data_IF_754070231267
#
_entry.id   IF_754070231267
#
_cell.length_a   1.000
_cell.length_b   1.000
_cell.length_c   1.000
_cell.angle_alpha   90.00
_cell.angle_beta   90.00
_cell.angle_gamma   90.00
#
_symmetry.space_group_name_H-M   'P 1'
#
loop_
_entity.id
_entity.type
_entity.pdbx_description
1 polymer ?
#
# COMPACT_ATOMS: atom_id res chain seq x y z
N UNK A 1 32.00 -25.96 -52.56
CA UNK A 1 30.87 -25.35 -51.89
C UNK A 1 29.72 -26.04 -51.15
N UNK A 2 30.64 -26.16 -49.65
CA UNK A 2 29.35 -26.46 -48.72
C UNK A 2 30.10 -26.41 -47.66
N UNK A 3 29.80 -25.13 -46.61
CA UNK A 3 30.35 -24.65 -45.38
C UNK A 3 29.69 -25.23 -44.57
N UNK A 4 30.49 -26.36 -43.93
CA UNK A 4 29.66 -26.72 -42.35
C UNK A 4 29.38 -25.66 -41.24
N UNK A 5 28.71 -25.65 -40.52
CA UNK A 5 28.01 -24.63 -39.71
C UNK A 5 28.72 -24.85 -38.03
N UNK A 6 29.75 -24.82 -37.46
CA UNK A 6 29.84 -24.86 -35.78
C UNK A 6 28.80 -24.84 -34.59
N UNK A 7 28.77 -26.08 -34.11
CA UNK A 7 28.25 -26.55 -33.13
C UNK A 7 28.09 -25.26 -32.03
N UNK A 8 26.81 -25.03 -30.79
CA UNK A 8 27.33 -23.68 -29.75
C UNK A 8 27.53 -24.78 -28.44
N UNK A 9 28.59 -25.26 -28.07
CA UNK A 9 28.77 -26.19 -26.86
C UNK A 9 30.18 -26.11 -26.72
N UNK A 10 31.25 -25.16 -27.28
CA UNK A 10 32.07 -25.18 -27.22
C UNK A 10 32.65 -23.52 -26.71
N UNK A 11 32.55 -22.78 -26.15
CA UNK A 11 33.04 -21.51 -26.48
C UNK A 11 33.30 -20.93 -24.58
N UNK A 12 33.25 -21.86 -23.70
CA UNK A 12 33.65 -21.35 -22.36
C UNK A 12 34.82 -22.33 -22.09
N UNK A 13 36.04 -22.71 -22.54
CA UNK A 13 37.36 -22.97 -21.76
C UNK A 13 38.51 -22.29 -21.91
N UNK A 14 39.03 -21.80 -21.40
CA UNK A 14 40.20 -21.15 -21.71
C UNK A 14 40.72 -19.90 -22.32
N UNK A 15 40.75 -18.77 -21.07
CA UNK A 15 41.46 -17.37 -21.56
C UNK A 15 41.53 -16.72 -20.44
N UNK A 16 42.65 -16.65 -19.63
CA UNK A 16 43.76 -16.42 -19.73
C UNK A 16 44.12 -15.18 -18.51
N UNK A 17 44.93 -15.23 -17.68
CA UNK A 17 45.54 -14.44 -16.59
C UNK A 17 45.69 -13.23 -17.18
N UNK A 18 44.80 -12.15 -16.01
CA UNK A 18 45.32 -10.92 -16.28
C UNK A 18 44.57 -10.21 -14.95
N UNK A 19 45.84 -9.68 -14.33
CA UNK A 19 45.98 -9.34 -12.96
C UNK A 19 44.45 -8.16 -13.14
N UNK A 20 43.77 -8.34 -11.93
CA UNK A 20 42.51 -7.78 -11.80
C UNK A 20 43.03 -7.36 -10.42
N UNK A 21 43.66 -5.58 -10.42
CA UNK A 21 43.51 -5.27 -8.97
C UNK A 21 42.58 -5.41 -8.10
N UNK A 22 42.84 -5.88 -6.41
CA UNK A 22 41.32 -5.72 -5.79
C UNK A 22 41.00 -4.46 -5.98
N UNK A 23 40.16 -3.38 -6.04
CA UNK A 23 39.65 -2.88 -5.63
C UNK A 23 38.50 -3.21 -4.46
N UNK A 24 38.97 -3.25 -3.35
CA UNK A 24 37.68 -3.44 -2.52
C UNK A 24 36.66 -2.68 -2.28
N UNK A 25 35.78 -3.30 -3.30
CA UNK A 25 34.47 -2.75 -3.08
C UNK A 25 33.61 -3.12 -1.75
N UNK A 26 34.43 -1.60 -0.94
CA UNK A 26 33.20 -1.95 0.40
C UNK A 26 32.14 -1.96 0.39
N UNK A 27 31.32 -3.08 0.16
CA UNK A 27 29.97 -2.84 0.97
C UNK A 27 29.68 -2.72 1.98
N UNK A 28 29.15 -1.43 2.48
CA UNK A 28 28.90 -0.91 3.74
C UNK A 28 28.44 -2.03 4.91
N UNK A 29 29.32 -2.49 5.40
CA UNK A 29 29.06 -3.42 6.75
C UNK A 29 27.52 -3.23 7.27
N UNK A 30 26.82 -3.74 6.94
CA UNK A 30 25.35 -3.87 7.37
C UNK A 30 25.68 -4.18 9.12
N UNK A 31 25.78 -3.03 10.04
CA UNK A 31 26.49 -3.48 10.97
C UNK A 31 25.04 -3.75 12.11
N UNK A 32 25.18 -5.27 11.60
CA UNK A 32 23.81 -6.04 12.64
C UNK A 32 23.39 -5.52 13.75
N UNK A 33 22.59 -4.85 14.26
CA UNK A 33 22.12 -4.35 15.62
C UNK A 33 22.15 -5.25 16.76
N UNK A 34 22.88 -4.69 18.35
CA UNK A 34 22.80 -6.05 19.39
C UNK A 34 21.33 -6.49 19.21
N UNK A 35 20.75 -7.58 19.72
CA UNK A 35 19.44 -7.96 20.07
C UNK A 35 18.62 -7.08 21.10
N UNK A 36 17.36 -6.42 20.93
CA UNK A 36 16.57 -5.53 21.89
C UNK A 36 15.72 -6.44 22.53
N UNK A 37 16.32 -6.08 24.11
CA UNK A 37 15.40 -6.91 25.24
C UNK A 37 14.86 -6.12 25.77
N UNK A 38 14.91 -4.56 25.82
CA UNK A 38 13.96 -3.67 26.70
C UNK A 38 12.15 -3.66 26.42
N UNK A 39 11.74 -3.39 27.34
CA UNK A 39 10.46 -3.31 26.92
C UNK A 39 9.84 -2.02 25.98
N UNK A 40 9.50 -2.42 25.02
CA UNK A 40 9.17 -1.12 23.99
C UNK A 40 7.63 -0.93 23.82
N UNK A 41 8.35 0.78 23.76
CA UNK A 41 6.61 1.57 24.35
C UNK A 41 6.02 1.76 22.64
N UNK A 42 4.76 2.14 22.90
CA UNK A 42 4.06 1.96 21.08
C UNK A 42 3.49 3.43 21.51
N UNK A 43 3.89 4.08 20.92
CA UNK A 43 2.70 5.22 20.20
C UNK A 43 1.80 4.68 18.99
N UNK A 44 0.60 5.11 19.42
CA UNK A 44 -0.92 4.86 18.51
C UNK A 44 -1.09 5.93 17.82
N UNK A 45 -1.17 6.52 16.39
CA UNK A 45 -1.64 8.14 16.37
C UNK A 45 -2.56 7.47 14.93
N UNK A 46 -4.07 7.47 15.09
CA UNK A 46 -5.08 7.72 14.44
C UNK A 46 -6.12 6.19 15.25
N UNK A 47 -6.75 6.73 15.81
CA UNK A 47 -7.66 5.71 17.26
C UNK A 47 -8.89 5.31 16.06
N UNK A 48 -8.64 5.11 14.42
CA UNK A 48 -9.88 4.37 14.12
C UNK A 48 -9.98 2.79 14.56
N UNK A 49 -11.21 2.35 13.25
CA UNK A 49 -11.24 1.02 13.62
C UNK A 49 -10.06 0.07 13.42
N UNK A 50 -8.99 0.31 11.84
CA UNK A 50 -8.26 -0.31 11.22
C UNK A 50 -7.11 0.08 12.75
N UNK A 51 -6.87 1.32 12.70
CA UNK A 51 -5.87 0.95 13.35
C UNK A 51 -6.07 0.57 15.07
N UNK A 52 -7.28 0.56 15.66
CA UNK A 52 -7.04 -0.22 16.89
C UNK A 52 -7.12 -1.89 16.64
N UNK A 53 -7.39 -2.46 15.09
CA UNK A 53 -6.64 -3.38 15.07
C UNK A 53 -5.30 -3.63 14.79
N UNK A 54 -4.87 -2.67 14.23
CA UNK A 54 -3.16 -2.69 13.80
C UNK A 54 -2.48 -2.79 15.91
N UNK A 55 -3.38 -1.79 16.99
CA UNK A 55 -2.48 -1.73 17.88
C UNK A 55 -2.87 -2.81 18.96
N UNK A 56 -3.90 -3.86 18.49
CA UNK A 56 -3.99 -4.71 19.42
C UNK A 56 -3.15 -5.81 18.41
N UNK A 57 -2.56 -6.16 16.94
CA UNK A 57 -1.87 -7.00 16.73
C UNK A 57 -0.46 -6.65 16.92
N UNK A 58 0.18 -5.81 17.23
CA UNK A 58 1.27 -5.17 17.56
C UNK A 58 1.38 -5.21 19.06
N UNK A 59 0.13 -5.30 20.06
CA UNK A 59 0.56 -5.93 21.58
C UNK A 59 0.24 -7.35 21.57
N UNK A 60 -0.12 -7.94 20.30
CA UNK A 60 0.47 -8.96 20.14
C UNK A 60 1.73 -9.73 19.75
N UNK A 61 2.21 -9.44 18.84
CA UNK A 61 3.65 -9.94 18.01
C UNK A 61 4.50 -10.22 19.21
N UNK A 62 4.35 -9.36 20.38
CA UNK A 62 5.91 -9.52 21.22
C UNK A 62 5.15 -9.24 22.37
N UNK A 63 5.60 -10.41 23.46
CA UNK A 63 4.86 -10.36 25.17
C UNK A 63 5.73 -9.12 25.78
N UNK A 64 7.15 -8.33 25.49
CA UNK A 64 7.46 -7.08 26.21
C UNK A 64 7.45 -6.30 25.50
N UNK A 65 5.97 -5.81 25.43
CA UNK A 65 5.67 -4.30 24.93
C UNK A 65 4.67 -3.60 25.58
N UNK A 66 4.77 -2.23 25.57
CA UNK A 66 2.94 -1.84 26.26
C UNK A 66 2.79 -0.78 25.13
N UNK A 67 1.52 -0.51 25.38
CA UNK A 67 0.31 1.24 24.66
C UNK A 67 1.10 2.07 25.56
N UNK A 68 1.52 3.11 25.27
CA UNK A 68 2.60 4.12 26.24
C UNK A 68 1.71 5.12 25.78
N UNK A 69 1.62 5.96 24.34
CA UNK A 69 0.73 6.85 24.00
C UNK A 69 -0.16 7.40 23.25
N UNK A 70 -0.93 7.80 23.23
CA UNK A 70 -2.07 7.66 21.79
C UNK A 70 -2.25 9.13 21.16
N UNK A 71 -2.64 9.17 20.27
CA UNK A 71 -2.51 10.80 19.14
C UNK A 71 -4.12 10.28 18.31
N UNK A 72 -4.92 11.33 18.37
CA UNK A 72 -5.88 11.53 17.86
C UNK A 72 -7.28 12.76 17.60
N UNK A 73 -7.53 13.27 16.61
CA UNK A 73 -8.26 14.64 16.43
C UNK A 73 -9.58 14.18 17.26
N UNK A 74 -10.18 13.49 17.28
CA UNK A 74 -11.38 12.64 18.48
C UNK A 74 -10.73 12.59 19.45
N UNK A 75 -11.40 13.15 20.32
CA UNK A 75 -11.21 12.27 22.01
C UNK A 75 -12.13 11.05 22.38
N UNK A 76 -13.82 11.08 21.78
CA UNK A 76 -14.31 10.36 22.00
C UNK A 76 -13.82 9.07 21.09
N UNK A 77 -13.34 9.02 19.95
CA UNK A 77 -12.37 7.79 19.42
C UNK A 77 -11.34 7.61 19.74
N UNK A 78 -10.32 7.91 20.62
CA UNK A 78 -9.47 8.03 21.09
C UNK A 78 -9.69 6.74 22.39
N UNK A 79 -11.15 7.39 23.28
CA UNK A 79 -11.44 6.77 24.73
C UNK A 79 -12.26 5.13 24.09
N UNK A 80 -12.68 5.01 22.80
CA UNK A 80 -13.26 3.98 22.59
C UNK A 80 -12.01 2.86 21.97
N UNK A 81 -11.20 3.37 21.46
CA UNK A 81 -10.36 2.94 21.25
C UNK A 81 -9.69 2.35 22.58
N UNK A 82 -9.25 3.42 23.32
CA UNK A 82 -8.14 2.98 24.92
C UNK A 82 -8.95 1.33 25.35
N UNK A 83 -11.06 1.67 25.36
CA UNK A 83 -11.35 0.59 26.05
C UNK A 83 -11.27 -0.19 25.28
N UNK A 84 -11.08 -0.46 24.31
CA UNK A 84 -11.52 -1.88 23.55
C UNK A 84 -9.84 -2.15 23.92
N UNK A 85 -9.35 -1.64 23.64
CA UNK A 85 -7.86 -2.55 23.86
C UNK A 85 -7.20 -3.01 25.13
N UNK A 86 -7.84 -2.11 26.18
CA UNK A 86 -7.41 -2.48 27.60
C UNK A 86 -8.52 -3.54 27.78
N UNK A 87 -9.41 -3.77 27.64
CA UNK A 87 -10.56 -4.92 27.58
C UNK A 87 -9.75 -6.34 27.14
N UNK A 88 -9.16 -6.14 25.79
CA UNK A 88 -8.26 -7.20 25.08
C UNK A 88 -6.79 -7.34 25.91
N UNK A 89 -6.41 -6.70 25.71
CA UNK A 89 -5.07 -6.70 26.09
C UNK A 89 -4.63 -6.09 27.94
N UNK A 90 -5.09 -6.96 29.03
CA UNK A 90 -4.69 -6.55 29.97
C UNK A 90 -3.59 -6.60 30.47
N UNK A 91 -2.79 -5.49 31.43
CA UNK A 91 -1.76 -5.45 31.74
C UNK A 91 -0.35 -5.18 30.61
N UNK A 92 -0.74 -4.74 29.56
CA UNK A 92 0.10 -3.99 28.31
C UNK A 92 -0.48 -2.65 28.21
N UNK A 93 -1.46 -2.41 28.90
CA UNK A 93 -1.75 -0.66 28.56
C UNK A 93 -1.16 0.09 29.84
N UNK A 94 -0.33 1.34 29.30
CA UNK A 94 0.26 2.48 30.25
C UNK A 94 -0.17 3.88 29.31
N UNK A 95 -1.15 3.55 29.55
CA UNK A 95 -1.42 4.84 28.95
C UNK A 95 -1.60 6.26 30.10
N UNK A 96 -1.10 7.23 30.27
CA UNK A 96 -1.26 7.86 31.14
C UNK A 96 -2.29 8.60 30.80
N UNK A 97 -3.72 9.44 31.69
CA UNK A 97 -3.93 10.62 30.89
C UNK A 97 -3.41 12.12 29.98
N UNK A 98 -1.85 12.02 30.56
CA UNK A 98 -1.09 13.18 29.90
C UNK A 98 -0.62 12.35 28.81
N UNK A 99 -0.62 11.26 28.10
CA UNK A 99 -0.01 11.30 26.95
C UNK A 99 -1.11 10.52 26.15
N UNK A 100 -3.03 11.04 26.76
CA UNK A 100 -3.41 11.26 25.32
C UNK A 100 -4.24 12.18 25.07
N UNK A 101 -3.27 12.39 23.49
CA UNK A 101 -2.69 13.71 23.29
C UNK A 101 -3.84 14.00 21.93
N UNK A 102 -4.65 15.29 21.72
CA UNK A 102 -5.65 15.53 20.92
C UNK A 102 -5.36 16.75 20.01
N UNK A 103 -5.64 16.73 18.88
CA UNK A 103 -5.62 17.40 18.06
C UNK A 103 -4.40 16.82 16.58
N UNK A 104 -4.59 17.89 15.76
CA UNK A 104 -3.92 17.41 14.41
C UNK A 104 -2.37 17.63 15.28
N UNK A 105 -1.74 18.08 15.59
CA UNK A 105 -0.21 18.15 15.98
C UNK A 105 -0.10 16.49 17.24
N UNK A 106 -0.65 15.93 17.43
CA UNK A 106 -0.93 15.01 18.54
C UNK A 106 0.15 13.68 18.10
N UNK A 107 0.25 14.02 16.96
CA UNK A 107 1.31 13.09 16.46
C UNK A 107 2.90 13.37 16.41
N UNK A 108 3.10 14.75 16.88
CA UNK A 108 4.46 15.07 17.18
C UNK A 108 4.54 14.49 18.36
N UNK A 109 3.32 14.76 19.95
CA UNK A 109 3.81 15.13 21.16
C UNK A 109 3.48 13.34 21.06
N UNK A 110 2.59 12.81 20.40
CA UNK A 110 3.32 11.09 20.87
C UNK A 110 4.70 10.50 20.17
N UNK A 111 5.20 11.28 19.38
CA UNK A 111 6.47 10.90 19.25
C UNK A 111 7.38 11.46 20.27
N UNK A 112 6.99 12.70 20.50
CA UNK A 112 8.51 13.24 21.81
C UNK A 112 8.10 12.49 23.05
N UNK A 113 6.80 11.63 23.25
CA UNK A 113 6.50 10.99 24.56
C UNK A 113 7.09 10.06 25.21
N UNK A 114 8.19 9.59 24.19
CA UNK A 114 9.17 8.35 24.92
C UNK A 114 8.93 7.10 23.77
N UNK A 115 8.04 7.11 23.07
CA UNK A 115 7.75 5.85 22.53
C UNK A 115 8.88 5.52 21.38
N UNK A 116 9.35 4.42 21.28
CA UNK A 116 10.39 3.35 21.00
C UNK A 116 9.39 3.19 19.36
N UNK A 117 8.41 2.98 19.25
CA UNK A 117 7.54 2.15 17.91
C UNK A 117 6.58 3.14 17.84
N UNK A 118 6.00 3.80 16.16
CA UNK A 118 4.70 4.19 16.15
C UNK A 118 4.19 3.34 15.15
N UNK A 119 2.45 3.46 15.73
CA UNK A 119 2.14 2.63 14.47
C UNK A 119 1.02 3.92 13.35
N UNK A 120 0.89 3.96 12.72
CA UNK A 120 0.47 5.51 11.80
C UNK A 120 -0.99 4.91 11.38
N UNK A 121 -1.79 5.34 11.08
CA UNK A 121 -3.16 4.59 10.86
C UNK A 121 -4.37 5.67 10.42
N UNK A 122 -3.47 7.24 10.33
CA UNK A 122 -4.31 8.09 10.52
C UNK A 122 -4.50 8.59 8.77
N UNK A 123 -5.79 9.02 8.21
CA UNK A 123 -5.95 8.98 7.02
C UNK A 123 -4.98 9.20 6.10
N UNK A 124 -4.90 8.65 4.51
CA UNK A 124 -3.27 8.43 4.16
C UNK A 124 -2.69 9.96 3.77
N UNK A 125 -3.40 11.10 3.48
CA UNK A 125 -2.76 12.63 3.17
C UNK A 125 -1.92 13.03 4.34
N UNK A 126 -2.34 12.48 5.57
CA UNK A 126 -1.52 12.89 6.18
C UNK A 126 -0.08 11.67 6.45
N UNK A 127 -0.20 10.94 6.34
CA UNK A 127 0.95 10.16 5.72
C UNK A 127 2.38 10.38 5.74
N UNK A 128 2.97 10.99 4.48
CA UNK A 128 3.92 11.59 4.57
C UNK A 128 4.48 12.74 5.71
N UNK A 129 3.78 13.46 6.50
CA UNK A 129 4.06 14.45 7.26
C UNK A 129 4.28 13.26 8.53
N UNK A 130 3.38 12.49 9.25
CA UNK A 130 3.73 11.46 10.09
C UNK A 130 4.95 11.01 10.46
N UNK A 131 5.05 9.93 8.64
CA UNK A 131 6.01 9.20 8.51
C UNK A 131 7.70 9.53 8.54
N UNK A 132 7.92 11.27 8.28
CA UNK A 132 9.00 12.11 7.52
C UNK A 132 9.33 12.38 9.25
N UNK A 133 8.35 12.67 10.27
CA UNK A 133 8.25 13.26 12.04
C UNK A 133 8.91 11.93 12.87
N UNK A 134 8.23 11.15 12.71
CA UNK A 134 8.51 9.75 12.70
C UNK A 134 10.05 8.87 12.61
N UNK A 135 10.53 9.22 11.11
CA UNK A 135 11.72 8.71 11.03
C UNK A 135 12.84 9.47 11.75
N UNK A 136 12.54 11.43 11.80
CA UNK A 136 13.32 12.22 12.00
C UNK A 136 13.52 12.05 13.74
N UNK A 137 12.38 11.46 14.40
CA UNK A 137 12.35 11.38 15.74
C UNK A 137 13.22 9.55 16.17
N UNK A 138 13.44 9.33 14.99
CA UNK A 138 14.41 7.72 15.38
C UNK A 138 13.42 6.81 16.06
N UNK A 139 11.98 6.51 15.52
CA UNK A 139 11.20 5.77 15.67
C UNK A 139 11.24 4.35 14.59
N UNK A 140 10.97 3.05 15.26
CA UNK A 140 10.53 2.43 14.44
C UNK A 140 8.86 2.67 14.27
N UNK A 141 8.83 1.96 12.62
CA UNK A 141 6.95 2.35 11.85
C UNK A 141 6.61 1.34 11.61
N UNK A 142 5.65 1.58 11.84
CA UNK A 142 4.28 0.59 11.07
C UNK A 142 3.40 1.49 10.42
N UNK A 143 3.26 1.73 9.40
CA UNK A 143 2.04 2.50 8.69
C UNK A 143 1.25 1.84 7.66
N UNK A 144 -0.26 2.19 8.06
CA UNK A 144 -0.84 1.04 7.25
C UNK A 144 -1.02 1.66 5.96
N UNK A 145 -1.76 1.02 4.44
CA UNK A 145 -1.80 1.93 3.27
C UNK A 145 -2.68 2.73 2.67
N UNK A 146 -2.47 3.64 1.63
CA UNK A 146 -1.50 4.22 1.18
C UNK A 146 -1.07 5.61 1.83
N UNK A 147 0.68 5.39 1.20
CA UNK A 147 1.58 5.74 1.58
C UNK A 147 1.51 7.58 1.52
N UNK A 148 0.98 7.43 0.33
CA UNK A 148 0.23 9.18 0.26
C UNK A 148 -1.12 8.90 -1.14
N UNK A 149 -1.57 10.55 -0.95
CA UNK A 149 -2.51 10.98 -1.57
C UNK A 149 -1.98 11.34 -3.38
N UNK A 150 -0.96 11.74 -3.18
CA UNK A 150 -0.02 12.57 -3.91
C UNK A 150 1.50 12.02 -4.65
N UNK A 151 1.87 12.66 -5.87
CA UNK A 151 3.12 12.67 -6.05
C UNK A 151 3.66 13.48 -5.07
N UNK A 152 3.78 14.78 -5.07
CA UNK A 152 4.80 15.34 -3.99
C UNK A 152 4.86 14.83 -2.36
N UNK A 153 3.85 14.12 -1.92
CA UNK A 153 3.24 13.54 -0.51
C UNK A 153 4.37 12.18 -0.91
N UNK A 154 4.18 11.59 -1.51
CA UNK A 154 4.92 10.33 -2.30
C UNK A 154 6.37 10.56 -1.92
N UNK A 155 6.63 11.36 -2.64
CA UNK A 155 8.59 11.49 -2.81
C UNK A 155 9.26 12.34 -1.10
N UNK A 156 8.40 12.34 -0.50
CA UNK A 156 8.56 12.84 0.71
C UNK A 156 8.64 11.88 1.51
N UNK A 157 7.57 10.55 0.99
CA UNK A 157 7.94 9.59 1.63
C UNK A 157 9.36 8.43 1.20
N UNK A 158 8.94 9.08 0.16
CA UNK A 158 10.69 8.14 -0.33
C UNK A 158 11.89 8.83 0.12
N UNK A 159 12.00 10.22 0.46
CA UNK A 159 13.06 10.59 1.17
C UNK A 159 13.43 10.00 2.40
N UNK A 160 12.03 9.68 3.27
CA UNK A 160 12.08 9.14 4.43
C UNK A 160 12.55 8.32 4.34
N UNK A 161 12.13 6.65 3.96
CA UNK A 161 12.38 5.51 3.98
C UNK A 161 13.78 5.21 4.03
N UNK A 162 14.40 6.14 3.16
CA UNK A 162 15.80 6.08 2.81
C UNK A 162 16.61 6.25 3.53
N UNK A 163 16.07 7.49 4.81
CA UNK A 163 16.80 7.86 5.82
C UNK A 163 16.77 6.99 7.13
N UNK A 164 15.25 6.45 7.09
CA UNK A 164 15.23 5.37 8.23
C UNK A 164 15.93 3.89 7.52
N UNK A 165 16.40 3.49 6.36
CA UNK A 165 16.99 2.30 6.04
C UNK A 165 18.91 2.90 6.92
N UNK A 166 18.97 4.21 6.63
CA UNK A 166 20.38 4.60 7.19
C UNK A 166 20.17 4.54 8.50
N UNK A 167 19.43 4.85 9.06
CA UNK A 167 19.26 4.99 10.74
C UNK A 167 19.03 3.28 11.29
N UNK A 168 18.50 2.45 10.18
CA UNK A 168 18.45 1.46 10.90
C UNK A 168 17.23 1.55 11.67
N UNK A 169 15.74 1.98 11.19
CA UNK A 169 15.23 2.10 11.23
C UNK A 169 14.14 0.79 10.67
N UNK A 170 13.28 0.06 12.01
CA UNK A 170 12.31 -0.97 10.94
C UNK A 170 11.18 0.08 10.27
N UNK A 171 10.59 -0.29 8.83
CA UNK A 171 9.46 -0.03 8.19
C UNK A 171 8.49 -0.92 7.85
N UNK A 172 7.33 -1.02 8.33
CA UNK A 172 6.44 -1.85 7.45
C UNK A 172 5.64 -1.63 7.13
N UNK A 173 5.19 -1.88 5.92
CA UNK A 173 3.71 -1.18 5.55
C UNK A 173 2.63 -2.30 5.47
N UNK A 174 1.82 -1.69 6.05
CA UNK A 174 -0.08 -2.13 5.74
C UNK A 174 -0.69 -3.42 4.65
N UNK A 175 0.68 -3.47 3.81
CA UNK A 175 0.51 -4.38 2.60
C UNK A 175 0.22 -6.31 3.00
N UNK A 176 -0.22 -6.50 3.93
CA UNK A 176 -0.28 -7.20 4.54
C UNK A 176 -0.42 -8.73 3.95
N UNK A 177 -1.22 -8.67 2.59
CA UNK A 177 -0.84 -10.04 1.55
C UNK A 177 0.87 -10.49 1.64
N UNK A 178 1.64 -9.42 1.81
CA UNK A 178 2.50 -9.67 1.15
C UNK A 178 3.47 -10.37 2.70
N UNK A 179 2.50 -10.50 3.65
CA UNK A 179 3.30 -11.36 4.86
C UNK A 179 2.85 -12.92 4.88
N UNK A 180 1.32 -12.93 3.49
CA UNK A 180 0.65 -14.14 4.12
C UNK A 180 1.51 -15.33 3.69
N UNK A 181 1.63 -16.45 4.03
CA UNK A 181 2.01 -17.54 3.89
C UNK A 181 2.25 -17.93 2.72
N UNK A 182 1.12 -18.55 2.39
CA UNK A 182 0.02 -18.72 0.62
C UNK A 182 0.39 -17.81 -0.32
N UNK A 183 0.23 -16.91 0.14
CA UNK A 183 0.41 -15.54 -0.98
C UNK A 183 1.46 -15.95 -1.31
N UNK A 184 2.46 -16.18 -0.43
CA UNK A 184 3.85 -15.80 -1.11
C UNK A 184 4.56 -16.94 -1.12
N UNK A 185 3.99 -18.12 -1.10
CA UNK A 185 3.98 -19.19 -1.64
C UNK A 185 3.58 -19.05 -3.20
N UNK A 186 2.59 -18.87 -3.63
CA UNK A 186 1.34 -18.63 -4.82
C UNK A 186 2.66 -17.83 -5.83
N UNK A 187 2.99 -16.70 -5.05
CA UNK A 187 3.57 -15.51 -5.98
C UNK A 187 4.85 -16.39 -6.64
N UNK A 188 5.84 -16.97 -5.56
CA UNK A 188 7.39 -17.59 -5.69
C UNK A 188 7.03 -18.73 -7.12
N UNK A 189 5.76 -19.57 -6.96
CA UNK A 189 6.08 -20.38 -7.78
C UNK A 189 5.19 -19.95 -9.36
N UNK A 190 4.59 -18.53 -9.37
CA UNK A 190 4.64 -18.01 -10.97
C UNK A 190 6.33 -17.44 -11.35
N UNK A 191 6.64 -16.90 -10.22
CA UNK A 191 8.01 -15.98 -10.40
C UNK A 191 8.81 -17.30 -10.91
N UNK A 192 9.00 -18.69 -10.17
CA UNK A 192 9.76 -19.96 -10.56
C UNK A 192 8.96 -20.82 -12.12
N UNK A 193 8.23 -20.02 -12.77
CA UNK A 193 7.88 -20.05 -13.84
C UNK A 193 6.44 -21.26 -14.07
N UNK A 194 5.66 -21.37 -13.19
CA UNK A 194 4.76 -22.16 -13.11
C UNK A 194 3.89 -21.90 -14.18
N UNK A 195 3.74 -20.73 -14.69
CA UNK A 195 2.56 -20.38 -15.51
C UNK A 195 3.57 -19.80 -17.02
N UNK A 196 4.56 -20.21 -16.94
CA UNK A 196 5.66 -19.23 -18.31
C UNK A 196 5.32 -17.81 -18.23
N UNK A 197 5.68 -17.50 -19.01
CA UNK A 197 5.64 -15.99 -19.07
C UNK A 197 4.74 -15.13 -18.46
N UNK A 198 4.78 -14.81 -17.60
CA UNK A 198 3.40 -13.32 -17.00
C UNK A 198 3.17 -12.61 -18.49
N UNK A 199 1.59 -12.69 -19.13
CA UNK A 199 1.23 -12.17 -20.03
C UNK A 199 0.69 -10.37 -19.60
N UNK A 200 -0.82 -11.12 -18.45
CA UNK A 200 -1.54 -10.43 -17.79
C UNK A 200 -2.59 -10.70 -16.38
N UNK A 201 -2.22 -9.82 -15.84
CA UNK A 201 -3.48 -9.72 -14.49
C UNK A 201 -4.39 -8.88 -14.71
N UNK A 202 -5.52 -9.46 -14.70
CA UNK A 202 -7.14 -8.75 -14.33
C UNK A 202 -7.33 -9.10 -13.00
N UNK A 203 -6.70 -7.75 -11.89
CA UNK A 203 -7.28 -7.65 -10.71
C UNK A 203 -9.00 -6.63 -10.95
N UNK A 204 -9.65 -7.07 -9.81
CA UNK A 204 -11.15 -6.91 -9.53
C UNK A 204 -11.48 -6.43 -8.58
N UNK A 205 -11.63 -4.85 -8.01
CA UNK A 205 -12.45 -4.63 -6.55
C UNK A 205 -13.53 -3.95 -6.52
N UNK A 206 -14.63 -4.82 -6.56
CA UNK A 206 -15.87 -4.20 -7.20
C UNK A 206 -16.74 -4.78 -5.99
N UNK A 207 -17.04 -3.64 -4.88
CA UNK A 207 -17.98 -3.22 -3.60
C UNK A 207 -18.60 -1.97 -3.73
N UNK A 208 -19.14 -2.11 -2.74
CA UNK A 208 -20.17 -0.30 -2.04
C UNK A 208 -18.90 0.40 -1.47
N UNK A 209 -19.41 1.58 -1.46
CA UNK A 209 -18.58 2.55 -0.74
C UNK A 209 -18.33 1.88 0.64
N UNK A 210 -17.33 2.34 1.24
CA UNK A 210 -16.87 2.27 2.76
C UNK A 210 -17.39 3.69 3.41
N UNK A 211 -17.83 4.39 3.61
CA UNK A 211 -18.20 5.70 4.16
C UNK A 211 -18.59 6.10 2.59
N UNK A 212 -20.17 6.16 2.59
CA UNK A 212 -20.55 7.42 1.53
C UNK A 212 -20.60 8.57 2.50
N UNK A 213 -20.24 9.76 1.70
CA UNK A 213 -20.40 11.17 1.79
C UNK A 213 -21.88 11.50 2.67
N UNK A 214 -21.70 12.03 3.48
CA UNK A 214 -23.29 12.66 4.02
C UNK A 214 -23.81 13.76 3.03
N UNK A 215 -25.34 14.19 2.96
CA UNK A 215 -25.27 15.23 2.64
C UNK A 215 -24.62 16.45 3.39
N UNK A 216 -24.66 17.48 2.89
CA UNK A 216 -23.93 18.43 3.21
C UNK A 216 -24.84 19.60 4.41
N UNK A 217 -26.08 19.05 4.40
CA UNK A 217 -26.83 19.40 5.23
C UNK A 217 -26.74 18.83 6.90
N UNK A 218 -26.05 17.72 7.06
CA UNK A 218 -25.39 17.16 7.95
C UNK A 218 -24.26 17.79 8.41
N UNK A 219 -23.27 18.69 7.95
CA UNK A 219 -22.07 19.23 8.64
C UNK A 219 -22.50 20.10 9.48
N UNK A 220 -22.03 20.59 10.71
CA UNK A 220 -22.50 21.35 11.66
C UNK A 220 -21.76 22.76 11.52
N UNK A 221 -22.70 24.10 12.06
CA UNK A 221 -21.91 25.42 11.22
C UNK A 221 -20.48 25.10 12.03
N UNK A 222 -20.29 24.76 13.42
CA UNK A 222 -19.14 25.05 13.62
C UNK A 222 -17.59 24.21 13.24
N UNK A 223 -18.18 23.13 12.70
CA UNK A 223 -17.23 22.22 11.57
C UNK A 223 -16.16 23.42 10.52
N UNK A 224 -14.87 23.52 10.74
CA UNK A 224 -14.04 24.10 9.33
C UNK A 224 -14.54 23.09 8.05
N UNK A 225 -13.85 24.05 7.09
CA UNK A 225 -13.28 22.68 6.01
C UNK A 225 -12.39 21.71 6.65
N UNK A 226 -11.84 21.84 7.47
CA UNK A 226 -10.67 20.40 7.54
C UNK A 226 -11.36 19.96 7.90
N UNK A 227 -11.86 20.06 9.30
CA UNK A 227 -13.12 18.91 10.06
C UNK A 227 -14.09 18.21 9.34
N UNK A 228 -14.62 18.97 8.91
CA UNK A 228 -15.27 18.04 7.71
C UNK A 228 -15.33 17.44 7.15
N UNK A 229 -14.35 17.57 6.09
CA UNK A 229 -13.14 16.95 5.15
C UNK A 229 -12.39 15.71 5.80
N UNK A 230 -11.93 15.76 7.19
CA UNK A 230 -10.95 15.05 7.68
C UNK A 230 -11.84 13.98 8.39
N UNK A 231 -13.05 14.56 8.74
CA UNK A 231 -14.71 13.38 9.39
C UNK A 231 -14.95 12.33 8.14
N UNK A 232 -14.93 12.79 7.30
CA UNK A 232 -15.49 12.30 6.21
C UNK A 232 -14.34 11.98 5.05
N UNK A 233 -13.22 11.83 5.36
CA UNK A 233 -12.15 11.63 4.38
C UNK A 233 -11.89 10.90 3.35
N UNK A 234 -12.61 9.56 3.54
CA UNK A 234 -12.79 8.94 2.25
C UNK A 234 -12.81 9.05 0.85
N UNK A 235 -14.22 10.53 1.36
CA UNK A 235 -14.63 11.79 0.06
C UNK A 235 -14.18 12.28 -0.93
N UNK A 236 -12.43 12.59 0.30
CA UNK A 236 -11.89 13.44 -0.45
C UNK A 236 -10.58 12.88 -1.10
N UNK A 237 -9.55 13.64 -2.01
CA UNK A 237 -8.88 13.23 -2.87
C UNK A 237 -7.66 13.47 -2.02
N UNK A 238 -7.31 14.86 -1.34
CA UNK A 238 -6.54 14.89 -1.02
C UNK A 238 -6.03 13.93 0.60
N UNK A 239 -7.51 13.34 1.30
CA UNK A 239 -7.55 12.87 2.19
C UNK A 239 -7.27 11.70 2.47
N UNK A 240 -8.13 10.70 1.57
CA UNK A 240 -8.27 9.42 1.29
C UNK A 240 -7.15 9.28 -0.16
N UNK A 241 -7.60 9.89 -0.88
CA UNK A 241 -7.36 10.00 -2.11
C UNK A 241 -8.29 9.14 -3.34
N UNK A 242 -8.37 8.57 -3.17
CA UNK A 242 -10.07 7.73 -4.15
C UNK A 242 -10.11 6.27 -3.68
N UNK A 243 -10.89 5.60 -4.50
CA UNK A 243 -11.33 4.16 -4.11
C UNK A 243 -10.33 3.10 -4.74
N UNK A 244 -9.56 3.82 -5.94
CA UNK A 244 -8.23 3.59 -6.37
C UNK A 244 -7.15 3.35 -5.32
N UNK A 245 -6.77 4.42 -5.09
CA UNK A 245 -5.63 4.97 -4.35
C UNK A 245 -5.72 4.28 -2.83
N UNK A 246 -7.11 4.09 -2.42
CA UNK A 246 -7.24 3.76 -0.68
C UNK A 246 -7.20 2.53 -0.74
N UNK A 247 -8.16 1.89 -1.54
CA UNK A 247 -9.42 0.36 -1.18
C UNK A 247 -8.17 -0.71 -2.32
N UNK A 248 -8.30 0.10 -3.44
CA UNK A 248 -7.79 -1.11 -4.47
C UNK A 248 -6.24 -1.17 -4.54
N UNK A 249 -5.98 -0.23 -3.93
CA UNK A 249 -3.82 -0.37 -3.32
C UNK A 249 -3.68 -1.41 -3.36
N UNK A 250 -4.50 -2.63 -2.81
CA UNK A 250 -4.11 -3.80 -2.18
C UNK A 250 -3.61 -4.92 -3.55
N UNK A 251 -4.68 -4.20 -4.11
CA UNK A 251 -4.83 -4.93 -5.89
C UNK A 251 -3.80 -4.64 -7.03
N UNK A 252 -3.71 -3.40 -6.68
CA UNK A 252 -2.40 -2.35 -7.09
C UNK A 252 -0.84 -3.18 -6.77
N UNK A 253 -0.96 -3.27 -5.52
CA UNK A 253 0.35 -4.03 -4.93
C UNK A 253 0.53 -5.50 -5.28
N UNK A 254 -0.83 -6.51 -5.43
CA UNK A 254 -0.44 -7.66 -6.07
C UNK A 254 -0.03 -7.40 -7.52
N UNK A 255 -0.50 -6.59 -8.28
CA UNK A 255 0.45 -6.06 -9.78
C UNK A 255 1.31 -5.75 -9.75
N UNK A 256 1.95 -5.42 -8.47
CA UNK A 256 3.14 -4.75 -8.57
C UNK A 256 4.46 -5.95 -8.43
N UNK A 257 3.61 -6.83 -7.47
CA UNK A 257 4.33 -8.41 -7.07
C UNK A 257 4.33 -9.34 -8.36
N UNK A 258 3.65 -9.36 -9.03
CA UNK A 258 3.32 -9.86 -9.97
C UNK A 258 4.71 -9.59 -11.04
N UNK A 259 4.94 -8.13 -11.54
CA UNK A 259 6.02 -7.89 -11.80
C UNK A 259 7.02 -8.01 -11.36
N UNK A 260 7.54 -8.31 -10.01
CA UNK A 260 8.57 -8.47 -9.38
C UNK A 260 9.17 -6.92 -8.77
N UNK A 261 7.95 -6.09 -8.66
CA UNK A 261 7.94 -4.77 -8.14
C UNK A 261 8.66 -3.68 -9.13
N UNK A 262 8.57 -4.24 -10.66
CA UNK A 262 9.23 -2.91 -11.45
C UNK A 262 7.82 -1.65 -11.39
N UNK A 263 8.14 -0.24 -11.95
CA UNK A 263 7.49 0.08 -12.13
C UNK A 263 6.95 -0.14 -13.52
N UNK A 264 5.57 0.38 -13.63
CA UNK A 264 5.49 0.25 -15.18
C UNK A 264 5.84 1.05 -16.11
N UNK A 265 5.90 0.80 -17.50
CA UNK A 265 6.58 1.84 -18.89
C UNK A 265 5.49 3.45 -18.14
N UNK A 266 3.53 2.68 -18.57
CA UNK A 266 2.91 3.72 -18.46
C UNK A 266 1.48 3.34 -18.14
N UNK A 267 0.68 3.61 -18.39
CA UNK A 267 -0.87 3.35 -18.22
C UNK A 267 -2.32 4.16 -18.63
N UNK A 268 -3.05 3.61 -18.70
CA UNK A 268 -4.06 4.70 -19.39
C UNK A 268 -5.14 4.01 -18.48
N UNK A 269 -6.34 5.43 -18.55
CA UNK A 269 -7.52 4.36 -17.15
C UNK A 269 -8.70 5.02 -17.99
N UNK A 270 -9.78 4.56 -17.28
CA UNK A 270 -11.32 5.06 -17.87
C UNK A 270 -12.11 5.19 -16.34
N UNK A 271 -13.24 5.96 -16.18
CA UNK A 271 -13.58 5.97 -14.85
C UNK A 271 -14.71 7.17 -15.30
N UNK A 272 -14.92 7.51 -13.92
CA UNK A 272 -16.04 8.50 -13.38
C UNK A 272 -16.78 8.40 -11.97
N UNK A 273 -17.72 9.28 -12.11
CA UNK A 273 -18.92 9.15 -11.00
C UNK A 273 -20.49 8.85 -11.47
N UNK A 274 -21.00 7.95 -11.42
CA UNK A 274 -22.65 7.96 -11.74
C UNK A 274 -23.13 8.35 -10.16
N UNK A 275 -22.79 7.70 -9.24
CA UNK A 275 -23.56 8.45 -7.71
C UNK A 275 -23.12 9.88 -7.52
N UNK A 276 -24.13 10.43 -7.08
CA UNK A 276 -23.91 11.80 -6.12
C UNK A 276 -23.27 11.56 -5.05
N UNK A 277 -21.95 12.74 -4.84
CA UNK A 277 -20.76 12.49 -3.67
C UNK A 277 -21.41 13.40 -2.77
N UNK A 278 -22.35 14.32 -2.83
CA UNK A 278 -22.59 15.35 -2.42
C UNK A 278 -20.82 16.45 -2.31
N UNK A 279 -20.68 16.91 -0.85
CA UNK A 279 -19.17 17.82 -1.02
C UNK A 279 -17.73 17.16 -1.38
N UNK A 280 -18.20 15.49 -1.27
CA UNK A 280 -17.32 15.04 -2.11
C UNK A 280 -16.83 14.70 -3.12
N UNK A 281 -15.25 14.63 -3.47
CA UNK A 281 -14.75 14.96 -5.18
C UNK A 281 -14.08 14.11 -5.67
N UNK A 282 -14.13 12.17 -5.30
CA UNK A 282 -13.72 11.43 -5.73
C UNK A 282 -14.81 10.53 -6.88
N UNK A 283 -14.17 9.89 -8.18
CA UNK A 283 -14.89 8.97 -8.69
C UNK A 283 -15.66 7.91 -7.88
N UNK A 284 -16.40 7.27 -8.32
CA UNK A 284 -16.84 5.98 -7.68
C UNK A 284 -16.75 4.48 -8.77
N UNK A 285 -15.70 4.82 -9.57
CA UNK A 285 -14.79 3.97 -10.58
C UNK A 285 -14.23 4.25 -11.08
N UNK A 286 -13.08 3.07 -11.48
CA UNK A 286 -12.04 3.36 -12.53
C UNK A 286 -12.12 2.16 -12.82
N UNK A 287 -11.58 2.24 -13.67
CA UNK A 287 -10.82 0.82 -14.97
C UNK A 287 -9.26 0.95 -15.29
N UNK A 288 -7.97 0.91 -15.11
CA UNK A 288 -6.80 0.99 -15.26
C UNK A 288 -6.05 -0.23 -16.21
N UNK A 289 -5.32 0.38 -17.14
CA UNK A 289 -4.53 -0.83 -17.90
C UNK A 289 -2.89 -0.15 -17.55
N UNK A 290 -1.66 -1.06 -16.69
CA UNK A 290 -0.87 -0.63 -16.81
C UNK A 290 0.02 -1.59 -18.20
N UNK A 291 1.29 -0.50 -18.60
CA UNK A 291 1.49 -1.71 -19.17
C UNK A 291 3.26 -1.71 -18.92
N UNK A 292 3.73 -2.70 -18.92
CA UNK A 292 4.81 -3.90 -18.35
C UNK A 292 5.91 -3.54 -19.59
N UNK A 293 6.89 -4.42 -19.36
CA UNK A 293 8.25 -4.93 -20.14
C UNK A 293 7.62 -5.93 -21.04
N UNK A 294 8.44 -5.99 -22.20
CA UNK A 294 7.85 -6.91 -23.12
C UNK A 294 6.31 -6.92 -23.42
N UNK A 295 5.76 -5.60 -23.00
CA UNK A 295 3.97 -5.86 -23.45
C UNK A 295 3.23 -6.17 -22.57
N UNK A 296 3.55 -6.74 -21.64
CA UNK A 296 2.59 -7.37 -20.43
C UNK A 296 1.78 -6.64 -19.83
N UNK A 297 0.66 -6.60 -19.70
CA UNK A 297 -0.41 -5.92 -18.80
C UNK A 297 -1.06 -6.18 -17.76
N UNK A 298 -1.14 -5.14 -16.67
CA UNK A 298 -2.43 -5.35 -15.33
C UNK A 298 -3.40 -4.60 -15.62
N UNK A 299 -4.52 -5.12 -15.50
CA UNK A 299 -5.69 -4.41 -15.39
C UNK A 299 -6.01 -4.43 -14.00
N UNK A 300 -6.47 -3.58 -14.07
CA UNK A 300 -7.56 -3.37 -12.61
C UNK A 300 -8.93 -2.52 -12.55
N UNK A 301 -10.27 -3.53 -12.80
CA UNK A 301 -11.09 -2.78 -12.02
C UNK A 301 -11.60 -2.15 -10.69
N UNK A 302 -12.07 -1.10 -10.34
CA UNK A 302 -12.46 -0.82 -9.34
C UNK A 302 -14.00 0.10 -9.03
N UNK A 303 -14.29 -0.33 -8.64
CA UNK A 303 -15.86 0.16 -8.31
C UNK A 303 -16.31 0.08 -7.01
N UNK A 304 -17.26 1.63 -6.63
CA UNK A 304 -17.80 1.70 -4.92
C UNK A 304 -19.11 1.92 -5.36
N UNK A 305 -19.94 0.65 -5.90
CA UNK A 305 -21.71 1.40 -6.22
C UNK A 305 -22.44 0.22 -4.98
N UNK A 306 -23.39 0.69 -4.75
CA UNK A 306 -24.70 0.10 -3.70
C UNK A 306 -25.28 -0.59 -4.75
N UNK A 307 -25.28 -2.21 -4.45
CA UNK A 307 -26.40 -2.95 -5.28
C UNK A 307 -25.72 -3.56 -6.85
N UNK A 308 -24.70 -3.50 -6.97
CA UNK A 308 -23.73 -4.15 -7.89
C UNK A 308 -23.31 -5.11 -7.33
N UNK A 309 -22.64 -5.94 -8.97
CA UNK A 309 -22.33 -7.30 -8.40
C UNK A 309 -20.72 -7.18 -7.61
N UNK A 310 -20.67 -7.91 -6.54
CA UNK A 310 -19.04 -7.85 -5.65
C UNK A 310 -18.49 -8.72 -6.11
N UNK A 311 -17.40 -8.02 -6.38
CA UNK A 311 -16.21 -9.36 -6.37
C UNK A 311 -14.59 -8.45 -6.33
N UNK A 312 -13.74 -9.65 -5.36
CA UNK A 312 -12.62 -9.36 -5.33
C UNK A 312 -11.10 -10.23 -5.48
N UNK A 313 -11.12 -10.51 -6.81
CA UNK A 313 -10.36 -11.98 -7.48
C UNK A 313 -9.34 -10.97 -8.56
N UNK A 314 -8.39 -11.72 -8.16
CA UNK A 314 -7.19 -11.79 -9.25
C UNK A 314 -7.23 -12.87 -10.08
N UNK A 315 -7.24 -12.44 -11.85
CA UNK A 315 -6.70 -13.42 -13.13
C UNK A 315 -5.52 -13.46 -13.96
N UNK A 316 -4.78 -14.13 -13.39
CA UNK A 316 -3.04 -13.82 -13.82
C UNK A 316 -3.27 -15.30 -15.53
N UNK A 317 -2.81 -14.81 -16.64
CA UNK A 317 -2.83 -15.23 -17.59
C UNK A 317 -1.06 -15.34 -17.90
N UNK A 318 -0.73 -16.38 -18.02
CA UNK A 318 1.32 -16.93 -18.52
C UNK A 318 0.98 -17.57 -19.71
N UNK A 319 1.56 -17.82 -20.52
CA UNK A 319 2.22 -18.60 -21.41
C UNK A 319 2.15 -20.29 -21.67
N UNK A 320 2.11 -20.95 -19.96
CA UNK A 320 2.04 -22.32 -20.14
C UNK A 320 0.79 -22.41 -18.97
N UNK A 321 -0.20 -21.54 -18.60
CA UNK A 321 -0.56 -21.82 -17.65
C UNK A 321 -1.54 -20.27 -17.45
N UNK A 322 -2.32 -20.73 -16.57
CA UNK A 322 -3.33 -19.42 -15.67
C UNK A 322 -3.18 -19.59 -14.18
N UNK A 323 -3.31 -18.64 -13.34
CA UNK A 323 -3.43 -18.81 -11.49
C UNK A 323 -4.94 -17.80 -11.48
N UNK A 324 -5.32 -18.02 -10.36
CA UNK A 324 -6.05 -17.12 -9.95
C UNK A 324 -6.21 -17.14 -7.77
N UNK A 325 -6.21 -15.72 -8.13
CA UNK A 325 -6.42 -15.04 -6.22
C UNK A 325 -8.37 -15.12 -5.76
N UNK A 326 -8.82 -16.49 -5.30
CA UNK A 326 -10.56 -15.60 -5.42
C UNK A 326 -11.47 -16.98 -5.57
N UNK A 327 -11.61 -17.59 -4.42
CA UNK A 327 -12.38 -19.31 -4.54
C UNK A 327 -10.92 -19.76 -3.75
N UNK A 328 -10.03 -19.32 -3.72
CA UNK A 328 -8.59 -20.09 -3.46
C UNK A 328 -7.36 -19.09 -3.94
N UNK A 329 -6.16 -19.84 -3.55
CA UNK A 329 -4.80 -19.96 -3.96
C UNK A 329 -4.70 -20.88 -5.50
N UNK A 330 -5.21 -20.73 -6.65
CA UNK A 330 -5.02 -21.35 -7.96
C UNK A 330 -3.71 -21.36 -9.11
N UNK A 331 -3.03 -22.36 -8.94
CA UNK A 331 -2.66 -22.34 -10.24
C UNK A 331 -2.88 -23.60 -11.36
N UNK A 332 -2.54 -23.36 -12.61
CA UNK A 332 -3.56 -24.22 -13.30
C UNK A 332 -2.70 -24.58 -14.80
N UNK A 333 -2.52 -25.62 -15.43
CA UNK A 333 -1.98 -25.53 -16.92
C UNK A 333 -2.88 -24.94 -17.53
N UNK A 334 -1.99 -24.69 -18.80
CA UNK A 334 -2.64 -24.04 -20.14
C UNK A 334 -4.26 -24.90 -20.63
N UNK A 335 -4.50 -26.22 -20.25
CA UNK A 335 -5.49 -27.57 -20.73
C UNK A 335 -6.12 -27.30 -19.53
N UNK A 336 -6.31 -26.56 -18.60
CA UNK A 336 -7.32 -27.10 -17.42
C UNK A 336 -8.62 -26.76 -17.57
N UNK A 337 -8.59 -26.16 -18.57
CA UNK A 337 -10.39 -25.63 -18.32
C UNK A 337 -10.97 -26.46 -19.65
N UNK A 338 -12.17 -27.27 -19.36
CA UNK A 338 -12.47 -27.74 -20.49
C UNK A 338 -14.23 -27.64 -20.27
N UNK A 339 -14.81 -27.54 -21.84
CA UNK A 339 -16.26 -27.36 -21.01
C UNK A 339 -17.16 -26.44 -22.13
N UNK A 340 -18.45 -26.16 -22.46
CA UNK A 340 -18.84 -24.63 -22.92
C UNK A 340 -19.36 -23.97 -21.38
N UNK A 341 -19.70 -22.66 -21.52
CA UNK A 341 -19.89 -21.79 -20.52
C UNK A 341 -20.39 -21.84 -19.43
N UNK A 342 -21.25 -23.37 -19.58
CA UNK A 342 -22.37 -23.60 -18.94
C UNK A 342 -22.06 -24.44 -18.08
N UNK A 343 -21.14 -25.31 -18.21
CA UNK A 343 -20.86 -26.57 -17.87
C UNK A 343 -19.27 -26.90 -17.77
N UNK A 344 -18.31 -25.74 -17.32
CA UNK A 344 -16.95 -25.90 -17.17
C UNK A 344 -16.61 -26.34 -16.56
N UNK A 345 -15.79 -27.91 -16.58
CA UNK A 345 -15.20 -28.43 -15.79
C UNK A 345 -13.67 -28.48 -15.56
N UNK A 346 -13.18 -28.14 -14.25
CA UNK A 346 -11.98 -28.15 -14.16
C UNK A 346 -11.52 -29.48 -14.11
N UNK A 347 -10.93 -29.60 -15.19
CA UNK A 347 -10.12 -31.25 -15.78
C UNK A 347 -9.03 -31.86 -14.31
N UNK A 348 -9.30 -32.54 -13.47
CA UNK A 348 -8.44 -33.15 -12.74
C UNK A 348 -7.19 -33.39 -13.22
N UNK A 349 -6.63 -33.43 -14.28
CA UNK A 349 -5.56 -33.63 -15.46
C UNK A 349 -4.90 -32.86 -15.56
N UNK A 350 -5.10 -31.65 -15.83
CA UNK A 350 -4.32 -30.85 -15.98
C UNK A 350 -3.51 -29.73 -14.85
N UNK A 351 -2.37 -29.99 -14.34
CA UNK A 351 -1.20 -29.95 -13.19
C UNK A 351 -2.23 -28.43 -12.21
N UNK A 352 -3.21 -28.60 -11.38
CA UNK A 352 -3.76 -27.84 -10.68
C UNK A 352 -2.98 -27.75 -9.16
N UNK A 353 -2.45 -27.24 -8.79
CA UNK A 353 -1.83 -26.49 -8.14
C UNK A 353 -2.80 -26.14 -7.07
N UNK A 354 -3.08 -25.90 -5.90
CA UNK A 354 -4.04 -25.22 -4.80
C UNK A 354 -3.38 -24.84 -4.04
N UNK A 355 -3.46 -24.20 -2.78
CA UNK A 355 -2.33 -23.67 -1.67
C UNK A 355 -3.23 -24.83 -0.65
N UNK A 356 -2.79 -25.54 -0.03
CA UNK A 356 -3.01 -26.08 1.32
C UNK A 356 -2.29 -26.26 2.50
N UNK A 357 -1.37 -25.39 2.22
CA UNK A 357 -0.36 -24.75 3.64
C UNK A 357 -1.01 -24.91 4.68
N UNK A 358 -0.33 -24.02 5.86
CA UNK A 358 -0.94 -22.99 6.79
C UNK A 358 -0.95 -22.27 6.37
N UNK A 359 -2.62 -21.32 6.97
CA UNK A 359 -3.18 -20.37 6.86
C UNK A 359 -2.28 -19.35 7.58
N UNK A 360 -3.13 -18.14 8.19
CA UNK A 360 -2.84 -17.12 9.47
C UNK A 360 -3.35 -15.81 9.00
N UNK A 361 -3.74 -15.10 9.94
CA UNK A 361 -3.91 -13.77 10.19
C UNK A 361 -3.53 -13.05 9.72
N UNK A 362 -3.05 -12.88 8.34
CA UNK A 362 -2.24 -11.90 7.38
C UNK A 362 -1.77 -10.80 8.68
N UNK A 363 -2.82 -9.88 9.18
CA UNK A 363 -2.77 -8.20 9.92
C UNK A 363 -1.81 -8.70 10.81
N UNK A 364 -1.69 -9.80 11.82
CA UNK A 364 -0.82 -10.43 13.10
C UNK A 364 0.36 -10.68 12.56
N UNK A 365 0.33 -11.47 10.81
CA UNK A 365 2.17 -11.85 10.61
C UNK A 365 3.15 -10.29 9.98
N UNK A 366 2.64 -9.66 9.36
CA UNK A 366 2.66 -8.17 9.59
C UNK A 366 3.47 -7.59 10.27
N UNK A 367 3.20 -7.93 11.45
CA UNK A 367 3.28 -7.47 13.33
C UNK A 367 4.28 -7.75 13.55
N UNK A 368 3.90 -9.20 14.08
CA UNK A 368 5.15 -10.41 14.26
C UNK A 368 6.23 -10.61 13.88
N UNK A 369 6.04 -10.15 12.47
CA UNK A 369 7.34 -10.07 11.73
C UNK A 369 8.11 -8.88 11.98
N UNK A 370 7.74 -7.63 12.20
CA UNK A 370 8.16 -6.34 12.37
C UNK A 370 8.53 -6.63 13.72
N UNK A 371 8.08 -6.64 15.06
CA UNK A 371 8.50 -6.94 16.05
C UNK A 371 9.89 -8.03 16.04
N UNK A 372 9.59 -8.98 15.22
CA UNK A 372 10.72 -10.20 15.24
C UNK A 372 12.18 -9.20 14.65
N UNK A 373 11.93 -8.74 13.56
CA UNK A 373 12.55 -7.54 13.07
C UNK A 373 13.62 -6.71 13.66
N UNK A 374 13.09 -5.84 14.61
CA UNK A 374 13.70 -5.49 15.90
C UNK A 374 14.52 -6.14 16.89
N UNK A 375 13.98 -6.77 17.33
CA UNK A 375 14.32 -7.95 18.37
C UNK A 375 15.24 -8.30 17.59
N UNK A 376 15.76 -8.86 16.67
CA UNK A 376 17.00 -9.72 16.02
C UNK A 376 17.98 -8.62 15.65
N UNK A 377 17.93 -7.64 15.62
CA UNK A 377 19.06 -6.19 15.18
C UNK A 377 18.86 -6.46 13.14
N UNK A 378 18.09 -6.61 12.74
CA UNK A 378 17.88 -6.79 11.67
C UNK A 378 16.39 -6.45 10.69
N UNK A 379 16.36 -4.98 10.85
CA UNK A 379 14.86 -4.51 11.13
C UNK A 379 14.47 -4.57 8.91
N UNK A 380 13.20 -4.63 9.21
CA UNK A 380 12.47 -4.98 8.15
C UNK A 380 12.48 -3.47 7.58
N UNK A 381 12.86 -3.25 6.06
CA UNK A 381 12.45 -1.95 5.60
C UNK A 381 11.68 -2.39 4.34
N UNK A 382 10.41 -1.60 4.03
CA UNK A 382 9.08 -1.79 3.09
C UNK A 382 9.21 -0.90 2.04
N UNK A 383 9.90 0.27 2.54
CA UNK A 383 10.16 1.70 1.98
C UNK A 383 9.99 1.27 0.08
N UNK A 384 10.69 0.86 -0.23
CA UNK A 384 10.75 0.94 -1.78
C UNK A 384 9.34 0.27 -2.36
N UNK A 385 9.37 -1.08 -1.98
CA UNK A 385 8.28 -1.96 -2.54
C UNK A 385 7.12 -1.03 -2.17
N UNK A 386 6.54 -0.75 -1.09
CA UNK A 386 5.56 0.08 -0.42
C UNK A 386 5.15 1.38 -1.49
N UNK A 387 6.47 2.31 -1.66
CA UNK A 387 5.99 3.20 -2.56
C UNK A 387 5.85 2.80 -3.95
N UNK A 388 6.44 2.10 -4.77
CA UNK A 388 6.22 1.81 -5.88
C UNK A 388 4.62 1.20 -5.97
N UNK A 389 3.68 0.18 -5.28
CA UNK A 389 2.57 0.37 -5.03
C UNK A 389 1.93 1.68 -5.02
N UNK A 390 1.92 2.27 -4.04
CA UNK A 390 1.33 3.72 -4.00
C UNK A 390 1.67 4.47 -5.29
N UNK A 391 2.83 4.65 -5.79
CA UNK A 391 2.52 5.19 -6.96
C UNK A 391 2.20 4.79 -7.98
N UNK A 392 2.04 3.55 -8.38
CA UNK A 392 1.08 3.05 -9.35
C UNK A 392 0.19 2.96 -9.06
N UNK A 393 -0.30 3.06 -7.73
CA UNK A 393 -2.12 3.54 -7.55
C UNK A 393 -2.42 4.93 -8.00
N UNK A 394 -1.94 5.94 -7.56
CA UNK A 394 -1.67 6.93 -7.99
C UNK A 394 -1.33 7.45 -9.35
N UNK A 395 -0.85 6.96 -9.83
CA UNK A 395 -0.16 6.67 -11.16
C UNK A 395 -1.67 6.38 -12.30
N UNK A 396 -2.83 5.63 -12.57
CA UNK A 396 -3.91 5.14 -12.28
C UNK A 396 -4.73 6.03 -12.33
N UNK A 397 -5.03 7.05 -11.13
CA UNK A 397 -5.51 8.13 -10.81
C UNK A 397 -5.60 8.79 -11.40
N UNK A 398 -4.52 9.57 -11.72
CA UNK A 398 -3.68 10.40 -12.94
C UNK A 398 -4.20 10.47 -13.98
N UNK A 399 -3.89 9.48 -14.50
CA UNK A 399 -4.17 8.59 -15.97
C UNK A 399 -5.92 8.58 -16.31
N UNK A 400 -6.36 8.14 -15.18
CA UNK A 400 -8.34 8.56 -15.15
C UNK A 400 -8.80 9.62 -15.16
N UNK A 401 -8.09 10.73 -14.57
CA UNK A 401 -8.56 12.02 -14.06
C UNK A 401 -8.25 13.02 -15.10
N UNK A 402 -7.29 12.88 -15.61
CA UNK A 402 -6.73 13.82 -16.81
C UNK A 402 -7.21 13.21 -18.35
N UNK A 403 -7.74 11.82 -18.56
CA UNK A 403 -7.76 11.45 -19.61
C UNK A 403 -6.60 10.97 -20.61
N UNK A 404 -5.26 10.85 -20.20
CA UNK A 404 -4.05 10.96 -20.66
C UNK A 404 -3.65 10.07 -20.75
N UNK A 405 -2.38 8.94 -21.24
CA UNK A 405 -1.53 7.80 -21.36
C UNK A 405 -0.64 8.63 -19.81
N UNK A 406 -0.39 8.21 -19.00
CA UNK A 406 0.90 8.63 -18.26
C UNK A 406 2.03 7.71 -17.92
N UNK A 407 2.92 8.46 -18.30
CA UNK A 407 4.74 7.51 -18.12
C UNK A 407 4.60 7.41 -16.16
N UNK A 408 5.19 6.27 -15.85
CA UNK A 408 6.04 6.25 -14.19
C UNK A 408 6.72 7.39 -14.55
N UNK A 409 7.58 8.66 -15.04
CA UNK A 409 8.34 9.87 -14.98
C UNK A 409 7.45 10.60 -14.80
N UNK A 410 6.06 10.74 -15.72
CA UNK A 410 5.34 11.94 -15.53
C UNK A 410 4.86 11.42 -14.16
N UNK A 411 3.84 10.56 -13.94
CA UNK A 411 3.35 10.46 -12.61
C UNK A 411 4.33 10.46 -11.23
N UNK A 412 6.00 10.29 -11.62
CA UNK A 412 6.01 10.79 -10.53
C UNK A 412 6.63 12.22 -10.22
N UNK A 413 6.84 12.56 -11.13
CA UNK A 413 7.16 14.27 -11.24
C UNK A 413 5.86 15.22 -11.12
N UNK A 414 5.11 14.87 -10.94
CA UNK A 414 3.67 15.26 -11.05
C UNK A 414 3.91 16.19 -9.92
N UNK A 415 3.43 17.97 -10.48
CA UNK A 415 3.57 18.77 -9.01
C UNK A 415 2.29 18.95 -8.75
N UNK A 416 0.96 18.81 -8.73
CA UNK A 416 -0.24 18.09 -7.94
C UNK A 416 -0.34 17.94 -6.58
N UNK A 417 -0.45 18.93 -6.02
CA UNK A 417 -0.26 18.79 -4.00
C UNK A 417 -1.75 18.97 -4.36
N UNK A 418 -2.18 18.40 -3.36
CA UNK A 418 -3.79 18.05 -2.86
C UNK A 418 -3.83 18.75 -1.38
N UNK A 419 -3.02 18.42 -0.91
CA UNK A 419 -2.81 18.88 0.92
C UNK A 419 -3.20 20.44 1.07
N UNK A 420 -3.89 20.26 2.04
CA UNK A 420 -4.34 21.59 2.54
C UNK A 420 -2.88 22.22 3.35
N UNK A 421 -2.71 23.92 3.35
CA UNK A 421 -1.75 24.74 3.24
C UNK A 421 -2.27 24.99 4.74
N UNK A 422 -3.53 25.43 5.29
CA UNK A 422 -4.02 26.21 6.16
C UNK A 422 -5.15 24.35 7.14
N UNK A 423 -4.03 24.19 8.27
CA UNK A 423 -4.02 22.82 8.62
C UNK A 423 -5.27 23.12 10.08
N UNK A 424 -5.39 24.33 10.02
CA UNK A 424 -6.50 24.41 11.14
C UNK A 424 -7.58 23.96 11.50
N UNK A 425 -7.36 22.79 12.95
CA UNK A 425 -8.76 22.09 13.09
C UNK A 425 -10.23 22.99 12.74
N UNK A 426 -10.08 23.90 13.79
CA UNK A 426 -11.34 24.65 14.30
C UNK A 426 -11.44 25.81 13.37
N UNK A 427 -10.59 26.35 12.54
CA UNK A 427 -10.98 27.57 11.64
C UNK A 427 -10.67 27.39 10.11
N UNK A 428 -9.56 25.90 9.84
CA UNK A 428 -8.98 26.18 8.53
C UNK A 428 -10.33 26.25 7.33
N UNK A 429 -9.59 26.32 6.54
CA UNK A 429 -10.51 26.71 5.34
C UNK A 429 -9.39 25.97 3.99
N UNK A 430 -10.32 25.44 3.40
CA UNK A 430 -10.12 24.46 2.13
C UNK A 430 -10.79 24.23 1.73
N UNK A 431 -11.27 24.50 -0.43
CA UNK A 431 -12.13 23.90 -1.18
C UNK A 431 -10.99 22.90 -1.87
N UNK A 432 -11.19 21.74 -1.45
CA UNK A 432 -10.76 20.58 -2.46
C UNK A 432 -11.23 21.05 -3.93
N UNK A 433 -10.14 19.98 -4.86
CA UNK A 433 -10.42 19.98 -6.49
C UNK A 433 -11.75 19.98 -6.66
N UNK A 434 -12.49 20.28 -7.78
CA UNK A 434 -13.59 19.96 -8.53
C UNK A 434 -13.44 18.73 -8.70
N UNK A 435 -14.90 17.86 -9.11
CA UNK A 435 -14.61 16.54 -9.72
C UNK A 435 -13.69 16.83 -11.16
N UNK A 436 -12.99 15.43 -11.37
CA UNK A 436 -12.22 15.58 -12.77
C UNK A 436 -12.95 15.17 -13.76
N UNK A 437 -12.63 16.13 -14.38
CA UNK A 437 -13.19 15.79 -15.88
C UNK A 437 -12.60 15.76 -17.02
N UNK A 438 -12.23 14.42 -17.47
CA UNK A 438 -10.97 14.34 -17.81
C UNK A 438 -10.94 15.04 -19.43
N UNK A 439 -9.71 15.22 -19.77
CA UNK A 439 -9.34 15.88 -21.27
C UNK A 439 -9.42 16.82 -21.34
N UNK A 440 -9.57 17.84 -19.81
CA UNK A 440 -9.74 19.36 -19.78
C UNK A 440 -8.63 19.83 -19.31
N UNK A 441 -8.22 20.97 -19.09
CA UNK A 441 -6.81 21.84 -19.14
C UNK A 441 -6.90 21.75 -17.65
N UNK A 442 -8.19 21.89 -16.72
CA UNK A 442 -8.26 21.81 -15.27
C UNK A 442 -7.53 20.80 -14.74
N UNK A 443 -8.28 19.37 -15.15
CA UNK A 443 -7.52 18.17 -15.04
C UNK A 443 -6.06 18.22 -15.19
N UNK A 444 -5.32 18.63 -16.27
CA UNK A 444 -4.09 18.39 -16.66
C UNK A 444 -2.85 19.54 -16.33
N UNK A 445 -3.22 20.29 -16.37
CA UNK A 445 -2.16 21.22 -15.52
C UNK A 445 -2.22 21.64 -14.61
N UNK A 446 -2.06 21.14 -13.24
CA UNK A 446 -1.73 21.12 -11.91
C UNK A 446 -0.35 19.78 -12.35
N UNK A 447 -0.48 18.83 -13.17
CA UNK A 447 0.73 18.03 -13.10
C UNK A 447 1.66 18.61 -13.58
N UNK A 448 1.78 20.06 -14.03
CA UNK A 448 3.25 20.57 -14.39
C UNK A 448 3.84 19.90 -16.03
N UNK A 449 3.02 18.81 -16.49
CA UNK A 449 3.62 18.53 -17.63
C UNK A 449 2.36 18.56 -18.93
N UNK A 450 2.52 19.12 -20.07
CA UNK A 450 2.12 19.50 -21.40
C UNK A 450 1.33 18.48 -22.03
#
# INVERSE_FOLDING_TARGET
MKKDTPNRRQFIKTGGAAAVAASTISFPTVTFGKPDSRKLKIGFIGCGGRGTGAANQALNADSNVELWAMGEVSEARLNNSLNNISKRKPGMVNVDPKRKFIGLDAYQKVLESGVDLVILTTPPGFRPLHFKAAVEANKHIFLEKPMATDAPGLRSVMESYKLAEKKGLAVVAGFCWRYEPGRREFFKRIADGAIGDVQSMYATYYTGPVKPMPPDSARKEEWSDIEWQVRNWYNFTWCGGDGLVEQAVHSVDKISWLFGDAPPHSCVAVGGRQKPNNSGNIWDHIEVNYLFERGARGFLGQRQIPGCHGENNDYIHGTKGRAQIGGGLIITGKDAIKGNTNDWTYSPNGDLWRYTGPGGNMYQIEHDELFASIRDGNPINDGARMCNATMMAIMGRIAGYTGKQVTWDQALNSKQDLFPKDQNWETGKHTPPAEAIPGTKEAISPHGWA
#
